data_IF_265483933472
#
_entry.id   IF_265483933472
#
_cell.length_a   1.000
_cell.length_b   1.000
_cell.length_c   1.000
_cell.angle_alpha   90.00
_cell.angle_beta   90.00
_cell.angle_gamma   90.00
#
_symmetry.space_group_name_H-M   'P 1'
#
loop_
_entity.id
_entity.type
_entity.pdbx_description
1 polymer ?
#
# COMPACT_ATOMS: atom_id res chain seq x y z
N UNK A 1 -50.75 -19.77 -0.32
CA UNK A 1 -51.37 -18.42 -0.45
C UNK A 1 -52.13 -18.90 1.08
N UNK A 2 -51.19 -18.46 2.66
CA UNK A 2 -52.31 -18.57 3.85
C UNK A 2 -51.08 -17.33 4.65
N UNK A 3 -51.30 -16.27 4.68
CA UNK A 3 -50.75 -15.37 5.62
C UNK A 3 -50.69 -14.99 6.90
N UNK A 4 -50.07 -15.23 7.62
CA UNK A 4 -50.10 -14.87 8.69
C UNK A 4 -49.16 -13.79 9.58
N UNK A 5 -49.57 -12.97 9.64
CA UNK A 5 -49.25 -11.75 10.30
C UNK A 5 -49.27 -11.73 11.58
N UNK A 6 -48.10 -11.61 12.07
CA UNK A 6 -48.04 -10.99 13.73
C UNK A 6 -47.40 -9.52 14.12
N UNK A 7 -48.18 -9.26 14.59
CA UNK A 7 -47.86 -7.19 14.73
C UNK A 7 -47.97 -7.61 16.73
N UNK A 8 -47.20 -7.21 16.84
CA UNK A 8 -46.86 -6.85 18.34
C UNK A 8 -45.25 -6.72 18.83
N UNK A 9 -44.62 -5.54 19.58
CA UNK A 9 -44.92 -4.30 20.32
C UNK A 9 -44.23 -3.63 20.70
N UNK A 10 -43.73 -1.98 20.85
CA UNK A 10 -42.98 -1.51 20.72
C UNK A 10 -42.98 -0.85 22.69
N UNK A 11 -41.33 -1.61 22.42
CA UNK A 11 -40.95 -1.48 23.97
C UNK A 11 -40.18 -0.81 23.97
N UNK A 12 -40.23 0.84 24.50
CA UNK A 12 -39.59 2.07 24.85
C UNK A 12 -38.48 1.61 26.04
N UNK A 13 -37.42 1.49 26.16
CA UNK A 13 -36.39 1.80 26.95
C UNK A 13 -35.35 3.13 26.72
N UNK A 14 -36.02 4.59 27.80
CA UNK A 14 -35.26 5.35 27.81
C UNK A 14 -34.35 5.01 29.31
N UNK A 15 -32.88 4.60 28.77
CA UNK A 15 -32.25 4.67 29.59
C UNK A 15 -30.96 5.62 29.64
N UNK A 16 -30.72 6.79 29.89
CA UNK A 16 -29.85 7.69 30.26
C UNK A 16 -28.40 6.85 30.95
N UNK A 17 -27.58 6.38 30.40
CA UNK A 17 -26.44 6.74 31.39
C UNK A 17 -25.04 7.24 30.31
N UNK A 18 -24.46 8.30 31.21
CA UNK A 18 -23.35 8.87 30.07
C UNK A 18 -22.33 8.52 29.83
N UNK A 19 -21.65 8.95 28.83
CA UNK A 19 -19.99 9.28 28.68
C UNK A 19 -19.21 8.40 29.17
N UNK A 20 -18.75 7.31 28.16
CA UNK A 20 -17.69 6.74 27.78
C UNK A 20 -17.12 7.50 26.44
N UNK A 21 -16.27 8.54 27.10
CA UNK A 21 -15.58 8.76 25.52
C UNK A 21 -14.45 7.58 25.20
N UNK A 22 -14.59 6.63 24.48
CA UNK A 22 -13.06 5.80 24.21
C UNK A 22 -12.44 6.68 24.26
N UNK A 23 -11.26 6.31 24.72
CA UNK A 23 -9.28 7.23 24.69
C UNK A 23 -9.23 6.61 23.71
N UNK A 24 -9.41 6.94 23.20
CA UNK A 24 -7.92 6.96 21.94
C UNK A 24 -6.66 6.92 22.66
N UNK A 25 -6.28 6.19 22.92
CA UNK A 25 -4.87 5.98 23.24
C UNK A 25 -4.14 6.03 21.66
N UNK A 26 -4.09 6.71 21.26
CA UNK A 26 -2.61 6.64 20.01
C UNK A 26 -1.48 6.21 20.99
N UNK A 27 -1.25 5.67 20.61
CA UNK A 27 0.48 5.07 21.86
C UNK A 27 1.40 5.44 20.36
N UNK A 28 1.44 6.89 20.69
CA UNK A 28 2.92 7.60 20.40
C UNK A 28 3.45 8.03 21.70
N UNK A 29 3.40 7.09 22.46
CA UNK A 29 3.86 7.26 23.98
C UNK A 29 5.41 7.17 24.60
N UNK A 30 6.17 7.41 23.30
CA UNK A 30 7.73 7.40 24.23
C UNK A 30 7.99 8.74 24.77
N UNK A 31 7.18 8.74 26.35
CA UNK A 31 7.48 9.64 27.39
C UNK A 31 9.60 10.03 27.18
N UNK A 32 9.66 11.09 26.70
CA UNK A 32 10.59 11.44 26.52
C UNK A 32 11.11 12.32 27.86
N UNK A 33 11.21 11.67 29.37
CA UNK A 33 11.96 12.73 30.88
C UNK A 33 12.54 13.38 30.18
N UNK A 34 12.43 14.54 29.86
CA UNK A 34 13.43 15.81 29.53
C UNK A 34 13.91 16.24 30.95
N UNK A 35 14.87 15.41 31.25
CA UNK A 35 16.15 16.10 32.15
C UNK A 35 17.07 14.97 32.54
N UNK A 36 18.52 14.80 31.35
CA UNK A 36 19.77 14.47 32.70
C UNK A 36 20.91 14.99 31.30
N UNK A 37 21.71 16.10 31.40
CA UNK A 37 22.64 16.21 30.89
C UNK A 37 23.52 15.72 31.15
N UNK A 38 24.12 14.75 29.96
CA UNK A 38 25.53 14.25 30.28
C UNK A 38 26.38 13.81 28.93
N UNK A 39 26.68 14.91 28.90
CA UNK A 39 28.16 15.17 27.59
C UNK A 39 29.12 14.10 28.66
N UNK A 40 29.59 12.88 28.10
CA UNK A 40 31.09 12.51 28.91
C UNK A 40 31.51 11.65 28.01
N UNK A 41 32.63 11.95 27.25
CA UNK A 41 33.48 11.44 26.53
C UNK A 41 33.43 10.01 26.61
N UNK A 42 33.54 9.53 25.19
CA UNK A 42 34.20 7.77 25.22
C UNK A 42 35.19 8.05 23.90
N UNK A 43 36.15 8.43 22.95
CA UNK A 43 36.73 8.54 22.43
C UNK A 43 37.29 6.93 22.26
N UNK A 44 37.47 6.39 20.84
CA UNK A 44 38.03 5.11 20.53
C UNK A 44 37.71 3.91 20.50
N UNK A 45 36.88 3.68 19.28
CA UNK A 45 37.33 2.44 18.14
C UNK A 45 36.67 3.06 16.78
N UNK A 46 37.79 4.16 15.97
CA UNK A 46 37.21 4.46 14.56
C UNK A 46 37.76 2.87 13.82
N UNK A 47 36.58 1.51 14.04
CA UNK A 47 37.10 0.87 12.95
C UNK A 47 36.84 1.12 10.95
N UNK A 48 37.78 1.47 10.41
CA UNK A 48 37.92 2.33 9.49
C UNK A 48 37.28 1.02 8.75
N UNK A 49 35.77 1.35 8.39
CA UNK A 49 34.76 0.65 7.13
C UNK A 49 35.27 1.58 6.45
N UNK A 50 36.09 0.89 5.28
CA UNK A 50 36.60 1.24 3.39
C UNK A 50 34.83 2.36 3.44
N UNK A 51 35.23 3.05 3.34
CA UNK A 51 34.34 4.05 2.35
C UNK A 51 34.38 3.68 1.25
N UNK A 52 33.25 2.97 0.45
CA UNK A 52 33.20 2.44 -0.95
C UNK A 52 32.64 4.00 -1.18
N UNK A 53 33.73 4.45 -1.63
CA UNK A 53 33.46 5.73 -2.86
C UNK A 53 32.13 5.41 -3.87
N UNK A 54 30.88 6.12 -3.16
CA UNK A 54 29.63 5.55 -4.73
C UNK A 54 30.61 6.38 -5.70
N UNK A 55 30.18 5.30 -6.63
CA UNK A 55 30.31 6.14 -7.91
C UNK A 55 29.26 7.02 -8.22
N UNK A 56 30.18 7.91 -9.05
CA UNK A 56 29.31 9.47 -8.98
C UNK A 56 27.84 9.07 -9.90
N UNK A 57 27.02 9.48 -9.29
CA UNK A 57 25.43 8.97 -10.60
C UNK A 57 25.77 9.21 -11.27
N UNK A 58 25.57 9.04 -12.44
CA UNK A 58 25.60 9.23 -14.25
C UNK A 58 24.91 10.45 -13.81
N UNK A 59 25.50 11.80 -14.59
CA UNK A 59 25.58 12.72 -14.76
C UNK A 59 23.94 13.46 -14.39
N UNK A 60 23.74 14.38 -13.78
CA UNK A 60 22.38 15.09 -13.53
C UNK A 60 21.61 15.47 -14.80
N UNK A 61 22.99 15.67 -15.56
CA UNK A 61 22.53 16.14 -17.15
C UNK A 61 21.93 15.75 -18.30
N UNK A 62 22.45 14.44 -17.87
CA UNK A 62 21.42 12.84 -18.30
C UNK A 62 19.65 12.34 -18.15
N UNK A 63 20.02 12.57 -16.75
CA UNK A 63 18.59 12.19 -16.44
C UNK A 63 17.21 12.77 -16.49
N UNK A 64 17.33 13.71 -16.75
CA UNK A 64 15.90 14.52 -17.51
C UNK A 64 15.64 13.90 -18.67
N UNK A 65 15.40 13.70 -19.53
CA UNK A 65 15.27 12.69 -21.04
C UNK A 65 14.83 11.27 -20.30
N UNK A 66 14.93 10.63 -19.64
CA UNK A 66 15.05 9.26 -19.58
C UNK A 66 13.14 9.40 -18.37
N UNK A 67 12.43 8.30 -19.10
CA UNK A 67 10.88 8.34 -18.69
C UNK A 67 11.49 7.52 -17.13
N UNK A 68 10.64 8.03 -16.12
CA UNK A 68 10.71 7.41 -14.49
C UNK A 68 8.76 7.30 -14.25
N UNK A 69 9.21 5.94 -13.70
CA UNK A 69 7.83 5.70 -13.06
C UNK A 69 7.67 6.44 -11.86
N UNK A 70 8.55 7.25 -11.13
CA UNK A 70 8.67 7.68 -10.10
C UNK A 70 7.40 8.70 -9.84
N UNK A 71 6.76 8.95 -9.06
CA UNK A 71 5.33 10.36 -8.97
C UNK A 71 4.46 9.09 -8.72
N UNK A 72 3.02 10.17 -9.08
CA UNK A 72 1.92 9.98 -8.66
C UNK A 72 1.28 9.35 -9.85
N UNK A 73 0.20 8.11 -9.87
CA UNK A 73 -0.52 7.61 -10.95
C UNK A 73 -2.15 7.48 -10.63
N UNK A 74 -3.16 7.95 -11.39
CA UNK A 74 -4.50 6.41 -11.46
C UNK A 74 -3.86 5.46 -12.07
N UNK A 75 -4.56 4.40 -11.47
CA UNK A 75 -3.75 3.33 -11.94
C UNK A 75 -5.52 2.13 -11.95
N UNK A 76 -5.71 2.06 -13.36
CA UNK A 76 -7.05 0.41 -13.48
C UNK A 76 -6.47 -0.75 -13.61
N UNK A 77 -7.21 -1.32 -12.56
CA UNK A 77 -7.06 -2.87 -13.14
C UNK A 77 -7.96 -3.46 -14.06
N UNK A 78 -7.64 -4.15 -14.63
CA UNK A 78 -8.95 -4.75 -15.72
C UNK A 78 -8.92 -6.11 -16.01
N UNK A 79 -9.80 -6.53 -15.66
CA UNK A 79 -9.96 -8.24 -15.51
C UNK A 79 -11.50 -8.57 -16.26
N UNK A 80 -11.36 -9.72 -17.50
CA UNK A 80 -12.08 -9.29 -18.11
C UNK A 80 -13.02 -8.51 -18.72
N UNK A 81 -11.92 -7.58 -19.39
CA UNK A 81 -12.59 -6.04 -19.99
C UNK A 81 -13.38 -5.30 -18.83
N UNK A 82 -13.76 -5.61 -17.90
CA UNK A 82 -14.24 -4.58 -16.47
C UNK A 82 -12.87 -4.30 -16.06
N UNK A 83 -12.92 -2.92 -15.38
CA UNK A 83 -12.28 -2.23 -14.30
C UNK A 83 -13.07 -3.37 -12.98
N UNK A 84 -11.99 -3.64 -12.58
CA UNK A 84 -12.12 -4.34 -11.35
C UNK A 84 -11.52 -4.33 -10.33
N UNK A 85 -10.64 -2.78 -10.43
CA UNK A 85 -10.41 -1.97 -9.22
C UNK A 85 -9.33 -0.75 -9.85
N UNK A 86 -9.38 0.11 -9.60
CA UNK A 86 -8.65 1.44 -9.56
C UNK A 86 -8.33 2.14 -7.97
N UNK A 87 -6.69 2.98 -8.42
CA UNK A 87 -6.14 3.45 -7.02
C UNK A 87 -5.43 4.09 -7.59
N UNK A 88 -4.28 4.69 -6.44
CA UNK A 88 -3.37 5.98 -6.91
C UNK A 88 -2.45 4.97 -6.17
N UNK A 89 -1.85 5.16 -7.05
CA UNK A 89 -0.26 4.52 -7.20
C UNK A 89 0.75 5.61 -6.49
N UNK A 90 1.70 5.54 -6.02
CA UNK A 90 2.98 6.35 -5.46
C UNK A 90 3.96 5.44 -5.66
N UNK A 91 5.20 5.75 -6.71
CA UNK A 91 6.53 5.14 -6.62
C UNK A 91 7.04 6.19 -6.48
N UNK A 92 8.71 5.70 -5.36
CA UNK A 92 9.72 6.62 -4.50
C UNK A 92 10.40 5.82 -5.60
N UNK A 93 11.68 6.93 -5.24
CA UNK A 93 13.09 7.03 -5.82
C UNK A 93 14.14 5.75 -5.17
N UNK A 94 13.46 5.42 -4.24
CA UNK A 94 14.52 3.94 -3.23
C UNK A 94 13.85 2.69 -3.64
N UNK A 95 12.59 2.51 -4.76
CA UNK A 95 12.15 1.07 -5.02
C UNK A 95 11.46 0.86 -4.19
N UNK A 96 10.40 2.04 -3.20
CA UNK A 96 9.64 1.83 -2.52
C UNK A 96 8.07 2.16 -3.23
N UNK A 97 7.02 1.00 -3.48
CA UNK A 97 5.50 2.02 -3.71
C UNK A 97 4.32 1.76 -2.51
N UNK A 98 3.76 2.63 -2.57
CA UNK A 98 2.02 2.61 -2.32
C UNK A 98 0.95 2.97 -2.97
N UNK A 99 -0.22 1.35 -2.73
CA UNK A 99 -1.43 2.09 -3.52
C UNK A 99 -2.54 2.19 -2.18
N UNK A 100 -3.13 2.74 -2.74
CA UNK A 100 -4.62 2.95 -2.25
C UNK A 100 -5.60 2.96 -3.29
N UNK A 101 -6.42 1.55 -3.03
CA UNK A 101 -7.67 1.50 -3.85
C UNK A 101 -8.95 1.50 -3.30
N UNK A 102 -9.50 1.09 -4.48
CA UNK A 102 -11.19 1.17 -4.53
C UNK A 102 -11.71 -0.04 -3.43
N UNK A 103 -11.09 -1.02 -2.93
CA UNK A 103 -11.75 -1.50 -2.48
C UNK A 103 -12.15 -1.25 -0.98
N UNK A 104 -12.74 -2.29 -0.34
CA UNK A 104 -13.56 -1.63 1.21
C UNK A 104 -11.97 -2.24 1.93
N UNK A 105 -11.99 -0.83 3.49
CA UNK A 105 -10.72 -1.29 4.30
C UNK A 105 -10.49 -2.59 4.66
N UNK A 106 -11.94 -3.78 4.64
CA UNK A 106 -11.52 -5.04 5.06
C UNK A 106 -11.05 -5.53 4.12
N UNK A 107 -11.14 -5.48 3.08
CA UNK A 107 -10.51 -6.24 2.09
C UNK A 107 -8.76 -6.00 1.68
N UNK A 108 -8.12 -4.53 2.36
CA UNK A 108 -6.79 -4.26 2.44
C UNK A 108 -7.03 -3.08 1.27
N UNK A 109 -7.43 -2.23 1.67
CA UNK A 109 -7.63 -0.74 0.41
C UNK A 109 -5.90 -0.55 0.26
N UNK A 110 -5.02 -0.30 0.94
CA UNK A 110 -3.82 0.43 1.04
C UNK A 110 -3.10 -0.76 1.37
N UNK A 111 -2.14 -0.70 0.35
CA UNK A 111 -0.97 -1.89 0.02
C UNK A 111 0.42 -0.93 0.15
N UNK A 112 1.45 -2.08 0.42
CA UNK A 112 2.60 -1.71 0.18
C UNK A 112 3.63 -2.34 -0.53
N UNK A 113 4.58 -1.93 -1.10
CA UNK A 113 5.33 -2.38 -2.27
C UNK A 113 6.79 -2.23 -2.25
N UNK A 114 7.63 -3.26 -3.15
CA UNK A 114 8.94 -2.97 -3.53
C UNK A 114 8.77 -2.89 -5.04
N UNK A 115 9.54 -2.41 -6.06
CA UNK A 115 9.43 -2.99 -6.98
C UNK A 115 11.26 -2.43 -7.70
N UNK A 116 11.28 -3.01 -8.50
CA UNK A 116 12.60 -2.89 -9.43
C UNK A 116 12.73 -2.44 -10.98
N UNK A 117 13.36 -2.05 -11.39
CA UNK A 117 13.91 -2.30 -12.53
C UNK A 117 14.53 -3.62 -13.40
N UNK A 118 13.32 -3.75 -15.14
CA UNK A 118 13.92 -5.18 -15.22
C UNK A 118 14.05 -4.85 -16.84
N UNK A 119 14.49 -3.91 -17.38
CA UNK A 119 14.81 -3.79 -18.71
C UNK A 119 14.02 -1.89 -18.92
N UNK A 120 14.13 -1.79 -20.26
CA UNK A 120 14.48 -0.15 -20.55
C UNK A 120 13.06 0.05 -20.47
N UNK A 121 12.89 0.88 -19.79
CA UNK A 121 11.10 1.46 -19.43
C UNK A 121 10.27 0.28 -18.95
N UNK A 122 10.76 -0.71 -18.35
CA UNK A 122 10.02 -2.07 -17.73
C UNK A 122 10.34 -2.27 -16.51
N UNK A 123 9.29 -2.77 -15.21
CA UNK A 123 9.91 -2.83 -14.11
C UNK A 123 8.83 -3.68 -13.76
N UNK A 124 9.30 -4.69 -12.35
CA UNK A 124 8.51 -5.42 -11.50
C UNK A 124 8.08 -4.96 -10.14
N UNK A 125 6.88 -5.29 -10.06
CA UNK A 125 6.40 -4.51 -8.45
C UNK A 125 5.84 -6.38 -7.83
N UNK A 126 5.96 -5.82 -6.63
CA UNK A 126 5.51 -6.78 -5.71
C UNK A 126 4.79 -6.19 -4.46
N UNK A 127 3.23 -6.07 -4.23
CA UNK A 127 2.68 -4.90 -3.35
C UNK A 127 1.92 -5.77 -2.39
N UNK A 128 2.03 -6.44 -1.09
CA UNK A 128 1.04 -6.71 -0.33
C UNK A 128 0.34 -5.79 0.29
N UNK A 129 -0.73 -6.53 1.21
CA UNK A 129 -1.82 -5.63 1.67
C UNK A 129 -2.28 -6.84 2.75
N UNK A 130 -2.78 -6.02 3.89
CA UNK A 130 -3.11 -7.14 5.00
C UNK A 130 -5.15 -7.49 4.15
N UNK A 131 -5.13 -8.70 4.62
CA UNK A 131 -6.87 -9.12 4.36
C UNK A 131 -7.13 -8.95 5.76
N UNK A 132 -8.76 -8.57 5.84
CA UNK A 132 -9.36 -8.53 7.30
C UNK A 132 -10.69 -9.57 6.98
N UNK A 133 -11.42 -9.94 8.42
CA UNK A 133 -12.68 -10.53 8.27
C UNK A 133 -13.57 -9.71 7.69
N UNK A 134 -14.53 -10.37 7.21
CA UNK A 134 -15.92 -9.09 6.84
C UNK A 134 -16.46 -8.38 7.64
N UNK A 135 -16.21 -8.61 9.18
CA UNK A 135 -16.14 -7.71 10.31
C UNK A 135 -15.39 -6.19 10.38
N UNK A 136 -14.48 -6.08 9.48
CA UNK A 136 -13.15 -5.62 9.60
C UNK A 136 -12.28 -5.46 10.97
N UNK A 137 -12.29 -6.78 11.94
CA UNK A 137 -12.03 -7.06 13.37
C UNK A 137 -10.63 -7.60 13.34
N UNK A 138 -9.94 -8.86 12.12
CA UNK A 138 -9.62 -9.46 12.56
C UNK A 138 -8.81 -9.99 10.99
N UNK A 139 -6.78 -9.62 11.21
CA UNK A 139 -6.43 -10.32 9.90
C UNK A 139 -7.04 -11.72 9.87
N UNK A 140 -7.38 -11.68 8.55
CA UNK A 140 -7.46 -13.10 8.41
C UNK A 140 -6.42 -14.24 7.01
N UNK A 141 -5.45 -12.78 7.04
CA UNK A 141 -4.76 -13.37 5.53
C UNK A 141 -3.90 -11.93 4.72
N UNK A 142 -3.16 -12.05 3.90
CA UNK A 142 -2.83 -11.37 2.85
C UNK A 142 -3.29 -11.41 1.34
N UNK A 143 -3.53 -10.43 0.48
CA UNK A 143 -3.50 -9.96 -0.25
C UNK A 143 -1.84 -9.50 -0.95
N UNK A 144 -1.52 -10.52 -2.37
CA UNK A 144 -0.14 -9.86 -2.86
C UNK A 144 -0.36 -9.94 -4.23
N UNK A 145 -0.31 -8.57 -5.10
CA UNK A 145 -0.32 -8.29 -6.55
C UNK A 145 1.12 -8.10 -6.55
N UNK A 146 1.16 -9.12 -7.80
CA UNK A 146 2.53 -9.14 -8.28
C UNK A 146 1.95 -8.29 -9.85
N UNK A 147 2.86 -7.36 -10.51
CA UNK A 147 3.01 -6.84 -11.68
C UNK A 147 4.27 -6.54 -12.17
N UNK A 148 3.97 -6.71 -13.78
CA UNK A 148 5.19 -6.40 -14.63
C UNK A 148 4.52 -5.21 -15.58
N UNK A 149 5.20 -4.09 -15.68
CA UNK A 149 4.80 -2.37 -15.89
C UNK A 149 5.83 -2.17 -17.03
N UNK A 150 5.32 -1.68 -18.07
CA UNK A 150 5.94 -0.91 -18.97
C UNK A 150 5.81 0.33 -19.45
N UNK A 151 5.99 1.61 -19.04
CA UNK A 151 6.30 2.85 -19.31
C UNK A 151 5.85 3.44 -20.91
N UNK A 152 5.10 4.19 -20.98
CA UNK A 152 5.43 4.67 -22.08
C UNK A 152 7.08 5.52 -22.77
N UNK A 153 6.77 5.88 -23.78
CA UNK A 153 8.24 6.79 -23.87
C UNK A 153 8.45 8.41 -23.28
N UNK A 154 6.93 8.83 -23.32
CA UNK A 154 7.18 9.90 -22.30
C UNK A 154 7.01 10.08 -21.10
N UNK A 155 6.90 8.87 -20.02
CA UNK A 155 6.95 9.05 -18.82
C UNK A 155 5.42 8.86 -18.60
N UNK A 156 4.59 9.66 -18.87
CA UNK A 156 3.16 10.09 -19.00
C UNK A 156 2.15 9.33 -18.26
N UNK A 157 2.70 8.01 -18.93
CA UNK A 157 1.47 6.47 -19.17
C UNK A 157 1.96 5.10 -18.76
N UNK A 158 1.46 3.89 -18.12
CA UNK A 158 1.90 3.11 -18.28
C UNK A 158 0.77 1.79 -18.73
N UNK A 159 1.20 0.57 -19.21
CA UNK A 159 0.63 -0.71 -19.41
C UNK A 159 1.12 -1.73 -18.54
N UNK A 160 0.64 -2.69 -18.34
CA UNK A 160 1.23 -3.79 -17.20
C UNK A 160 0.17 -4.90 -17.75
N UNK A 161 0.67 -5.86 -16.83
CA UNK A 161 -0.25 -7.20 -16.14
C UNK A 161 -0.07 -7.13 -14.69
N UNK A 162 -1.28 -8.04 -14.20
CA UNK A 162 -1.26 -7.93 -12.89
C UNK A 162 -1.37 -9.42 -12.41
N UNK A 163 -1.51 -10.04 -11.33
CA UNK A 163 -1.95 -11.09 -10.61
C UNK A 163 -2.00 -10.81 -8.94
N UNK A 164 -3.04 -11.34 -8.49
CA UNK A 164 -3.44 -11.23 -7.26
C UNK A 164 -3.10 -12.78 -6.58
N UNK A 165 -3.11 -12.53 -5.72
CA UNK A 165 -2.31 -13.68 -4.71
C UNK A 165 -3.50 -13.90 -3.20
N UNK A 166 -4.18 -14.65 -3.04
CA UNK A 166 -4.98 -14.42 -1.77
C UNK A 166 -4.33 -15.83 -0.52
N UNK A 167 -3.54 -15.44 -0.27
CA UNK A 167 -3.33 -16.36 0.61
C UNK A 167 -3.65 -16.34 2.72
N UNK A 168 -3.85 -17.13 3.15
CA UNK A 168 -3.88 -17.06 4.34
C UNK A 168 -2.83 -16.98 5.68
N UNK A 169 -2.77 -17.15 7.00
CA UNK A 169 -1.99 -16.83 7.50
C UNK A 169 -0.66 -17.57 7.50
N UNK A 170 -1.15 -19.14 6.95
CA UNK A 170 -0.72 -19.87 7.23
C UNK A 170 0.33 -20.35 6.06
N UNK A 171 -0.21 -19.07 4.75
CA UNK A 171 0.38 -19.34 3.65
C UNK A 171 -0.97 -20.00 2.65
N UNK A 172 -1.67 -20.68 2.81
CA UNK A 172 -2.54 -21.31 1.94
C UNK A 172 -3.16 -20.45 0.88
N UNK A 173 -3.32 -21.00 -0.16
CA UNK A 173 -4.37 -20.27 -1.21
C UNK A 173 -5.46 -20.96 -0.66
N UNK A 174 -6.75 -20.17 -0.43
CA UNK A 174 -8.54 -19.86 -0.40
C UNK A 174 -8.96 -19.52 -1.37
N UNK A 175 -8.33 -18.53 -2.32
CA UNK A 175 -9.07 -18.67 -3.94
C UNK A 175 -8.15 -18.37 -4.75
N UNK A 176 -9.11 -18.77 -6.00
CA UNK A 176 -8.14 -19.07 -7.05
C UNK A 176 -7.10 -17.25 -7.41
N UNK A 177 -6.09 -17.25 -7.77
CA UNK A 177 -5.30 -16.29 -8.52
C UNK A 177 -5.99 -15.21 -9.41
N UNK A 178 -6.79 -14.06 -9.23
CA UNK A 178 -7.11 -13.04 -10.47
C UNK A 178 -5.75 -12.99 -11.48
N UNK A 179 -6.31 -12.68 -12.54
CA UNK A 179 -5.31 -12.30 -13.91
C UNK A 179 -5.73 -11.12 -14.41
N UNK A 180 -5.01 -10.16 -14.62
CA UNK A 180 -5.33 -8.66 -15.45
C UNK A 180 -4.59 -8.13 -16.65
N UNK A 181 -5.07 -7.03 -17.00
CA UNK A 181 -3.85 -5.84 -17.36
C UNK A 181 -4.28 -4.73 -16.59
N UNK A 182 -3.21 -3.70 -16.49
CA UNK A 182 -2.92 -2.27 -15.80
C UNK A 182 -3.16 -1.12 -17.10
N UNK A 183 -3.58 -0.64 -17.04
CA UNK A 183 -3.89 0.63 -17.31
C UNK A 183 -3.41 2.15 -16.23
N UNK A 184 -2.17 2.98 -16.57
CA UNK A 184 -2.81 4.10 -15.63
C UNK A 184 -2.11 5.73 -16.22
N UNK A 185 -2.64 6.53 -15.70
CA UNK A 185 -1.93 8.29 -16.10
C UNK A 185 -1.49 8.55 -15.15
N UNK A 186 -0.47 9.18 -15.59
CA UNK A 186 0.28 10.62 -14.18
C UNK A 186 -0.02 11.46 -13.64
N UNK A 187 -0.23 11.55 -12.88
CA UNK A 187 -0.94 12.57 -12.18
C UNK A 187 -0.30 13.81 -12.04
N UNK A 188 0.03 15.28 -12.25
CA UNK A 188 0.37 16.25 -12.41
C UNK A 188 -0.26 17.04 -11.48
N UNK A 189 1.01 18.01 -10.52
CA UNK A 189 0.02 19.68 -10.26
C UNK A 189 -0.12 20.20 -11.65
N UNK A 190 -1.68 20.98 -11.21
CA UNK A 190 -1.19 22.15 -12.61
C UNK A 190 -0.60 23.10 -12.36
#
# INVERSE_FOLDING_TARGET
MKSTKLIATFGLAIGLCGGFASRANAQCGVSLKHNQPLFTNGANAANALPLMTAKPRVGEDEIADSPTIVGLWDVKFIADNQVVDEGFDQYHIDGTEILNDTPPPAAGNVCLGVYENTGPRTLSLKHPSWLYDPTNTFVIGRVTILERITLDRGGRSFTGTFTVQFRDLSGNTFAPDLTGQLKADRITPD
#
